data_IF_148540209596
#
_entry.id   IF_148540209596
#
_cell.length_a   1.000
_cell.length_b   1.000
_cell.length_c   1.000
_cell.angle_alpha   90.00
_cell.angle_beta   90.00
_cell.angle_gamma   90.00
#
_symmetry.space_group_name_H-M   'P 1'
#
loop_
_entity.id
_entity.type
_entity.pdbx_description
1 polymer ?
#
# COMPACT_ATOMS: atom_id res chain seq x y z
N UNK A 1 -8.46 36.59 5.92
CA UNK A 1 -9.25 35.27 6.10
C UNK A 1 -9.06 34.67 7.42
N UNK A 2 -10.50 33.66 7.62
CA UNK A 2 -10.48 33.15 8.81
C UNK A 2 -9.98 31.64 8.65
N UNK A 3 -9.72 31.23 7.80
CA UNK A 3 -8.52 29.83 7.92
C UNK A 3 -7.32 29.84 9.20
N UNK A 4 -7.12 29.16 9.89
CA UNK A 4 -5.69 29.28 10.83
C UNK A 4 -4.49 28.96 9.71
N UNK A 5 -3.38 29.20 9.73
CA UNK A 5 -2.62 28.79 9.24
C UNK A 5 -2.11 27.61 9.31
N UNK A 6 -0.84 26.95 8.21
CA UNK A 6 -1.03 25.46 8.32
C UNK A 6 -0.55 25.24 9.96
N UNK A 7 -0.45 23.65 10.49
CA UNK A 7 0.47 23.30 11.59
C UNK A 7 1.63 22.98 11.08
N UNK A 8 3.07 24.08 11.55
CA UNK A 8 4.30 23.81 10.71
C UNK A 8 4.83 22.59 11.09
N UNK A 9 4.36 21.14 11.90
CA UNK A 9 4.41 19.81 11.50
C UNK A 9 3.54 19.46 10.04
N UNK A 10 3.03 19.96 9.74
CA UNK A 10 2.39 19.08 8.40
C UNK A 10 2.76 20.35 7.37
N UNK A 11 3.64 21.19 7.22
CA UNK A 11 4.05 22.32 6.59
C UNK A 11 5.44 21.34 6.41
N UNK A 12 6.44 20.79 7.29
CA UNK A 12 7.35 19.81 7.03
C UNK A 12 7.44 18.72 6.06
N UNK A 13 5.83 18.63 6.24
CA UNK A 13 5.67 17.24 5.45
C UNK A 13 5.51 17.31 4.28
N UNK A 14 5.00 18.34 3.68
CA UNK A 14 4.45 18.76 1.59
C UNK A 14 5.58 18.40 1.14
N UNK A 15 7.09 19.09 1.33
CA UNK A 15 8.06 18.60 0.57
C UNK A 15 8.01 16.93 0.59
N UNK A 16 7.65 16.36 1.31
CA UNK A 16 8.16 14.73 1.69
C UNK A 16 7.10 14.56 0.60
N UNK A 17 5.70 14.69 0.59
CA UNK A 17 4.77 14.35 0.20
C UNK A 17 4.95 14.56 -1.77
N UNK A 18 5.79 15.23 -1.97
CA UNK A 18 5.82 15.65 -3.47
C UNK A 18 7.52 15.06 -3.91
N UNK A 19 8.29 14.66 -2.99
CA UNK A 19 9.09 13.68 -3.26
C UNK A 19 8.53 12.35 -3.51
N UNK A 20 7.88 12.17 -2.70
CA UNK A 20 7.00 10.76 -2.80
C UNK A 20 6.20 10.69 -4.04
N UNK A 21 5.67 11.29 -4.70
CA UNK A 21 4.85 11.42 -5.51
C UNK A 21 5.72 11.52 -6.86
N UNK A 22 6.74 12.21 -7.10
CA UNK A 22 7.64 12.34 -8.21
C UNK A 22 8.70 10.99 -8.24
N UNK A 23 9.11 10.78 -6.71
CA UNK A 23 9.53 9.32 -6.88
C UNK A 23 8.14 7.97 -7.37
N UNK A 24 7.12 8.18 -7.66
CA UNK A 24 5.97 7.18 -8.45
C UNK A 24 5.64 7.64 -9.36
N UNK A 25 6.36 8.76 -10.16
CA UNK A 25 6.20 9.10 -11.38
C UNK A 25 5.07 9.66 -11.71
N UNK A 26 4.12 10.75 -10.36
CA UNK A 26 3.23 10.87 -10.33
C UNK A 26 3.47 12.66 -11.08
N UNK A 27 2.76 13.18 -12.00
CA UNK A 27 3.23 14.65 -12.28
C UNK A 27 2.35 15.57 -11.21
N UNK A 28 3.39 16.65 -10.91
CA UNK A 28 2.99 17.47 -9.80
C UNK A 28 2.72 19.10 -10.80
N UNK A 29 1.41 19.69 -10.67
CA UNK A 29 1.57 20.80 -11.76
C UNK A 29 0.65 21.62 -10.26
N UNK A 30 1.72 23.35 -10.34
CA UNK A 30 1.77 24.10 -9.83
C UNK A 30 1.71 25.22 -10.36
N UNK A 31 1.25 26.34 -9.83
CA UNK A 31 1.17 27.91 -10.75
C UNK A 31 0.93 29.10 -9.93
N UNK A 32 1.61 29.54 -9.51
CA UNK A 32 1.22 30.69 -8.49
C UNK A 32 0.46 31.83 -9.02
N UNK A 33 -0.65 31.85 -8.58
CA UNK A 33 -1.45 33.12 -8.78
C UNK A 33 -2.83 32.23 -9.28
N UNK A 34 -2.84 30.96 -9.21
CA UNK A 34 -3.91 30.58 -9.18
C UNK A 34 -4.47 29.49 -8.40
N UNK A 35 -5.73 29.11 -7.63
CA UNK A 35 -6.02 28.00 -6.82
C UNK A 35 -5.93 26.50 -7.78
N UNK A 36 -5.84 25.78 -6.52
CA UNK A 36 -5.50 24.12 -6.68
C UNK A 36 -7.36 23.94 -7.83
N UNK A 37 -8.02 24.28 -7.48
CA UNK A 37 -9.58 24.17 -8.75
C UNK A 37 -9.61 24.80 -9.62
N UNK A 38 -8.82 25.47 -10.30
CA UNK A 38 -8.37 26.39 -11.28
C UNK A 38 -7.86 25.47 -12.69
N UNK A 39 -6.66 25.17 -11.71
CA UNK A 39 -5.71 23.97 -11.99
C UNK A 39 -6.04 23.08 -12.60
N UNK A 40 -6.95 22.43 -11.64
CA UNK A 40 -8.07 20.98 -12.15
C UNK A 40 -8.85 21.52 -12.82
N UNK A 41 -9.73 22.49 -13.05
CA UNK A 41 -10.44 22.70 -13.79
C UNK A 41 -10.16 23.15 -15.67
N UNK A 42 -8.98 23.65 -15.69
CA UNK A 42 -8.87 23.81 -16.46
C UNK A 42 -8.03 22.72 -17.30
N UNK A 43 -7.26 21.84 -16.26
CA UNK A 43 -6.55 20.38 -17.19
C UNK A 43 -8.05 19.42 -17.43
N UNK A 44 -9.27 19.23 -16.53
CA UNK A 44 -10.10 18.26 -17.19
C UNK A 44 -10.77 18.62 -18.03
N UNK A 45 -10.83 19.91 -18.66
CA UNK A 45 -11.55 20.72 -19.51
C UNK A 45 -10.35 20.43 -20.96
N UNK A 46 -9.73 20.39 -21.02
CA UNK A 46 -7.97 20.34 -21.95
C UNK A 46 -8.49 18.89 -21.65
N UNK A 47 -8.24 17.84 -21.20
CA UNK A 47 -8.68 16.20 -20.95
C UNK A 47 -10.06 15.50 -21.75
N UNK A 48 -10.47 16.61 -21.50
CA UNK A 48 -12.54 16.37 -22.65
C UNK A 48 -12.36 16.84 -23.93
N UNK A 49 -11.63 18.17 -24.25
CA UNK A 49 -11.49 18.49 -25.47
C UNK A 49 -10.61 17.61 -26.06
N UNK A 50 -9.69 16.98 -25.76
CA UNK A 50 -8.51 15.94 -25.88
C UNK A 50 -8.90 14.29 -26.53
N UNK A 51 -10.29 14.25 -25.65
CA UNK A 51 -11.31 13.15 -26.02
C UNK A 51 -10.98 11.92 -24.60
N UNK A 52 -10.64 12.51 -23.52
CA UNK A 52 -10.08 11.31 -22.70
C UNK A 52 -11.39 11.47 -21.51
N UNK A 53 -11.53 10.47 -21.00
CA UNK A 53 -12.42 10.27 -19.70
C UNK A 53 -11.74 10.71 -18.64
N UNK A 54 -12.13 11.66 -18.17
CA UNK A 54 -11.52 12.33 -16.82
C UNK A 54 -11.81 11.95 -15.45
N UNK A 55 -11.17 11.77 -14.25
CA UNK A 55 -11.86 11.65 -13.32
C UNK A 55 -10.73 12.30 -12.47
N UNK A 56 -12.09 12.99 -11.41
CA UNK A 56 -11.28 14.40 -10.39
C UNK A 56 -11.52 13.83 -9.04
N UNK A 57 -11.01 13.27 -8.44
CA UNK A 57 -10.66 12.65 -6.97
C UNK A 57 -10.78 13.92 -5.80
N UNK A 58 -11.30 14.47 -5.47
CA UNK A 58 -11.55 15.72 -3.92
C UNK A 58 -12.34 15.37 -3.28
N UNK A 59 -12.20 16.05 -1.88
CA UNK A 59 -13.02 16.27 -0.82
C UNK A 59 -14.00 17.42 -0.93
N UNK A 60 -13.48 18.12 -2.32
CA UNK A 60 -14.26 19.55 -2.07
C UNK A 60 -15.38 19.71 -3.50
N UNK A 61 -16.67 19.91 -2.84
CA UNK A 61 -17.99 19.91 -3.37
C UNK A 61 -17.82 20.93 -4.58
N UNK A 62 -16.95 21.68 -4.50
CA UNK A 62 -17.21 23.14 -5.46
C UNK A 62 -16.65 22.42 -7.19
N UNK A 63 -15.99 21.52 -7.15
CA UNK A 63 -15.89 20.54 -7.89
C UNK A 63 -16.65 19.93 -8.97
N UNK A 64 -17.75 19.89 -8.23
CA UNK A 64 -19.04 19.32 -8.97
C UNK A 64 -19.77 20.36 -10.21
N UNK A 65 -19.26 21.69 -10.34
CA UNK A 65 -19.32 22.44 -11.75
C UNK A 65 -18.87 21.92 -12.62
N UNK A 66 -17.75 20.90 -12.17
CA UNK A 66 -16.89 20.40 -13.64
C UNK A 66 -17.54 19.61 -14.22
N UNK A 67 -18.21 18.52 -13.39
CA UNK A 67 -18.79 17.53 -13.87
C UNK A 67 -19.31 17.53 -15.44
N UNK A 68 -18.92 16.41 -15.87
CA UNK A 68 -20.03 16.46 -17.64
C UNK A 68 -20.18 15.20 -17.91
N UNK A 69 -20.75 14.50 -19.02
CA UNK A 69 -21.05 12.87 -19.31
C UNK A 69 -19.19 11.94 -19.71
N UNK A 70 -18.52 13.21 -19.90
CA UNK A 70 -17.00 12.85 -19.39
C UNK A 70 -15.89 13.24 -18.33
N UNK A 71 -16.07 13.87 -17.34
CA UNK A 71 -15.98 14.17 -16.30
C UNK A 71 -16.19 13.57 -15.11
N UNK A 72 -15.85 12.57 -14.66
CA UNK A 72 -16.50 12.18 -12.97
C UNK A 72 -15.81 12.83 -11.89
N UNK A 73 -16.55 13.59 -11.14
CA UNK A 73 -15.89 14.02 -9.81
C UNK A 73 -16.60 13.07 -8.94
N UNK A 74 -15.41 12.21 -8.38
CA UNK A 74 -15.32 11.40 -7.10
C UNK A 74 -15.02 12.01 -5.81
N UNK A 75 -15.64 12.06 -4.71
CA UNK A 75 -15.88 12.60 -3.72
C UNK A 75 -15.67 11.36 -2.35
N UNK A 76 -14.58 11.25 -1.72
CA UNK A 76 -14.01 10.51 -0.77
C UNK A 76 -14.89 10.82 0.82
N UNK A 77 -15.71 9.91 1.55
CA UNK A 77 -16.41 10.56 2.69
C UNK A 77 -15.46 9.45 3.61
N UNK A 78 -14.50 9.74 4.37
CA UNK A 78 -14.34 8.77 5.75
C UNK A 78 -15.19 9.12 6.97
N UNK A 79 -16.04 7.90 7.42
CA UNK A 79 -16.75 7.99 8.47
C UNK A 79 -15.94 6.71 9.34
N UNK A 80 -16.58 6.65 10.72
CA UNK A 80 -15.80 5.68 11.64
C UNK A 80 -15.96 4.06 11.33
N UNK A 81 -16.67 4.00 9.93
CA UNK A 81 -16.91 2.19 9.38
C UNK A 81 -15.84 2.11 7.83
N UNK A 82 -14.98 3.33 7.96
CA UNK A 82 -14.10 3.19 6.47
C UNK A 82 -14.74 4.26 5.54
N UNK A 83 -13.87 4.18 4.72
CA UNK A 83 -14.04 5.35 3.47
C UNK A 83 -15.27 4.66 2.20
N UNK A 84 -16.17 5.75 2.32
CA UNK A 84 -16.91 5.35 0.80
C UNK A 84 -17.06 6.34 -0.09
N UNK A 85 -16.92 6.45 -1.35
CA UNK A 85 -16.86 7.16 -2.31
C UNK A 85 -18.16 7.57 -2.70
N UNK A 86 -18.14 8.66 -3.24
CA UNK A 86 -20.03 8.79 -4.14
C UNK A 86 -19.16 9.72 -5.31
N UNK A 87 -19.63 9.73 -6.58
CA UNK A 87 -19.34 9.91 -7.49
C UNK A 87 -20.58 10.18 -8.43
N UNK A 88 -20.48 11.56 -9.33
CA UNK A 88 -21.00 12.50 -9.57
C UNK A 88 -20.39 12.83 -11.06
N UNK A 89 -21.67 12.18 -12.12
CA UNK A 89 -21.37 12.80 -13.91
C UNK A 89 -22.34 14.41 -13.15
N UNK A 90 -22.83 14.42 -14.77
CA UNK A 90 -23.50 15.55 -15.04
C UNK A 90 -25.09 15.56 -14.21
N UNK A 91 -25.32 14.16 -14.69
CA UNK A 91 -27.13 13.36 -14.07
C UNK A 91 -27.02 13.65 -12.71
N UNK A 92 -26.01 13.07 -12.13
CA UNK A 92 -26.11 13.09 -10.48
C UNK A 92 -26.22 14.38 -9.66
N UNK A 93 -25.41 15.39 -10.31
CA UNK A 93 -25.31 16.66 -9.58
C UNK A 93 -26.99 17.17 -10.13
N UNK A 94 -27.53 16.97 -11.06
CA UNK A 94 -28.68 17.35 -11.00
C UNK A 94 -30.01 16.80 -10.35
N UNK A 95 -29.64 15.57 -10.64
CA UNK A 95 -30.82 14.47 -9.59
C UNK A 95 -30.69 15.15 -7.69
N UNK A 96 -29.09 15.63 -7.31
CA UNK A 96 -28.85 15.73 -5.90
C UNK A 96 -29.36 17.15 -5.59
N UNK A 97 -29.43 18.23 -6.53
CA UNK A 97 -29.09 19.66 -6.65
C UNK A 97 -30.38 19.92 -7.51
N UNK A 98 -30.55 19.77 -7.85
CA UNK A 98 -31.72 19.72 -9.08
C UNK A 98 -31.95 21.12 -10.01
N UNK A 99 -30.25 21.09 -10.22
CA UNK A 99 -29.69 22.35 -10.75
C UNK A 99 -28.23 21.34 -11.92
N UNK A 100 -28.34 21.48 -12.90
CA UNK A 100 -26.84 21.53 -14.29
C UNK A 100 -25.60 21.71 -13.08
N UNK A 101 -24.94 20.88 -13.59
CA UNK A 101 -23.30 21.39 -13.02
C UNK A 101 -22.85 23.05 -13.48
N UNK A 102 -23.29 23.52 -14.44
CA UNK A 102 -23.01 24.83 -14.60
C UNK A 102 -24.03 26.06 -14.02
N UNK A 103 -25.01 25.72 -13.86
CA UNK A 103 -26.02 26.10 -12.68
C UNK A 103 -25.65 25.77 -11.31
N UNK A 104 -24.89 24.92 -11.10
CA UNK A 104 -24.31 25.08 -9.60
C UNK A 104 -23.83 26.02 -9.00
N UNK A 105 -22.54 26.93 -10.57
CA UNK A 105 -22.34 27.99 -9.72
C UNK A 105 -23.20 29.22 -9.26
N UNK A 106 -24.50 29.40 -10.07
CA UNK A 106 -25.24 30.23 -9.83
C UNK A 106 -25.92 29.71 -8.33
N UNK A 107 -26.11 28.74 -8.26
CA UNK A 107 -26.88 28.11 -6.86
C UNK A 107 -25.69 29.02 -5.92
N UNK A 108 -24.86 29.01 -5.77
CA UNK A 108 -23.35 28.78 -4.85
C UNK A 108 -23.80 30.47 -4.77
N UNK A 109 -24.04 31.28 -5.98
CA UNK A 109 -24.01 32.82 -5.83
C UNK A 109 -24.97 33.04 -4.99
N UNK A 110 -25.74 32.63 -5.49
CA UNK A 110 -27.52 33.12 -4.29
C UNK A 110 -27.05 32.58 -3.01
N UNK A 111 -26.65 31.00 -2.53
CA UNK A 111 -26.62 30.70 -0.87
C UNK A 111 -25.24 31.04 -0.42
N UNK A 112 -24.16 31.41 -1.11
CA UNK A 112 -23.15 31.81 -0.48
C UNK A 112 -21.80 30.53 -0.06
N UNK A 113 -20.74 30.78 0.55
CA UNK A 113 -20.11 29.54 0.77
C UNK A 113 -19.45 30.24 2.20
N UNK A 114 -19.83 29.97 3.30
CA UNK A 114 -18.95 30.41 4.48
C UNK A 114 -17.50 30.08 4.76
N UNK A 115 -17.28 28.88 4.13
CA UNK A 115 -15.81 28.05 3.89
C UNK A 115 -15.00 28.76 3.26
N UNK A 116 -15.45 29.57 2.02
CA UNK A 116 -14.87 30.25 0.89
C UNK A 116 -14.75 31.34 1.07
N UNK A 117 -15.85 32.08 2.01
CA UNK A 117 -15.83 33.34 2.50
C UNK A 117 -16.71 33.82 1.31
N UNK A 118 -17.70 33.30 0.73
CA UNK A 118 -18.34 33.79 -0.33
C UNK A 118 -19.86 34.16 0.44
N UNK A 119 -19.94 35.27 0.17
CA UNK A 119 -21.16 35.89 1.29
C UNK A 119 -22.52 35.37 0.66
N UNK A 120 -22.87 35.52 -0.09
CA UNK A 120 -24.31 34.75 -1.43
C UNK A 120 -25.37 35.79 -0.42
N UNK A 121 -26.65 35.47 -0.80
CA UNK A 121 -27.51 36.77 -0.47
C UNK A 121 -28.08 35.84 0.62
N UNK A 122 -28.03 37.22 1.61
CA UNK A 122 -28.59 36.67 3.21
C UNK A 122 -29.93 35.85 3.06
N UNK A 123 -30.38 34.92 4.02
CA UNK A 123 -31.26 34.25 4.11
C UNK A 123 -31.63 33.22 2.71
N UNK A 124 -31.19 32.79 1.72
CA UNK A 124 -31.08 32.27 0.78
C UNK A 124 -30.13 31.54 1.25
N UNK A 125 -31.00 29.84 1.24
CA UNK A 125 -30.01 28.61 1.71
C UNK A 125 -30.39 28.08 0.59
N UNK A 126 -29.62 26.90 0.43
CA UNK A 126 -29.45 25.99 -0.65
C UNK A 126 -31.20 25.50 -1.59
N UNK A 127 -31.61 25.02 -0.62
CA UNK A 127 -32.78 24.46 -1.48
C UNK A 127 -33.95 25.79 -1.99
N UNK A 128 -33.80 27.23 -1.18
CA UNK A 128 -34.42 27.80 -1.81
C UNK A 128 -33.68 28.95 -3.07
N UNK A 129 -32.31 28.79 -3.27
CA UNK A 129 -31.12 28.74 -4.48
C UNK A 129 -31.42 27.71 -5.28
N UNK A 130 -31.47 26.66 -4.79
CA UNK A 130 -32.27 25.67 -6.49
C UNK A 130 -33.28 25.68 -6.80
N UNK A 131 -34.29 25.99 -6.42
CA UNK A 131 -35.39 26.44 -6.70
C UNK A 131 -35.38 27.65 -7.72
N UNK A 132 -34.86 28.61 -7.37
CA UNK A 132 -35.08 30.05 -7.66
C UNK A 132 -33.86 29.71 -9.64
N UNK A 133 -32.71 28.82 -9.35
CA UNK A 133 -31.97 28.37 -10.59
C UNK A 133 -32.72 28.17 -11.06
N UNK A 134 -33.58 26.62 -10.80
CA UNK A 134 -34.57 25.78 -11.85
C UNK A 134 -35.78 26.58 -12.10
N UNK A 135 -35.97 27.49 -11.63
CA UNK A 135 -36.84 28.28 -12.32
C UNK A 135 -36.58 29.62 -13.15
N UNK A 136 -35.27 30.15 -13.21
CA UNK A 136 -34.81 31.43 -13.94
C UNK A 136 -33.58 30.90 -14.46
N UNK A 137 -33.20 29.41 -14.58
CA UNK A 137 -32.27 29.34 -15.18
C UNK A 137 -30.42 30.07 -14.66
N UNK A 138 -30.29 31.31 -14.07
CA UNK A 138 -29.33 31.48 -13.70
C UNK A 138 -29.43 32.88 -12.55
N UNK A 139 -28.58 33.33 -12.04
CA UNK A 139 -28.59 34.60 -11.23
C UNK A 139 -29.30 35.78 -12.27
N UNK A 140 -28.58 35.63 -12.95
CA UNK A 140 -29.11 36.69 -13.80
C UNK A 140 -30.43 36.47 -14.59
N UNK A 141 -30.72 35.69 -14.74
CA UNK A 141 -32.50 35.90 -15.01
C UNK A 141 -33.60 35.47 -13.72
N UNK A 142 -32.50 35.23 -13.17
CA UNK A 142 -33.66 35.65 -11.40
C UNK A 142 -33.54 36.91 -11.41
N UNK A 143 -32.53 37.84 -11.40
CA UNK A 143 -32.87 38.92 -11.45
C UNK A 143 -33.84 39.78 -12.38
N UNK A 144 -33.57 39.63 -13.34
CA UNK A 144 -35.05 40.01 -14.83
C UNK A 144 -36.22 39.73 -13.84
N UNK A 145 -36.27 38.55 -13.16
CA UNK A 145 -37.84 38.16 -13.03
C UNK A 145 -37.95 38.02 -11.18
N UNK A 146 -37.47 39.20 -10.68
CA UNK A 146 -36.91 39.61 -9.38
C UNK A 146 -39.01 39.59 -8.61
N UNK A 147 -39.56 40.15 -9.20
CA UNK A 147 -41.13 40.49 -8.96
C UNK A 147 -41.92 39.38 -8.88
N UNK A 148 -41.40 37.80 -9.57
CA UNK A 148 -42.07 36.65 -9.38
C UNK A 148 -41.05 35.69 -8.82
N UNK A 149 -39.91 36.07 -7.69
CA UNK A 149 -39.17 35.12 -6.84
C UNK A 149 -40.42 34.81 -5.58
N UNK A 150 -39.73 33.36 -4.84
CA UNK A 150 -40.60 32.97 -4.06
C UNK A 150 -39.43 32.42 -3.02
N UNK A 151 -39.89 32.27 -1.72
CA UNK A 151 -40.36 33.54 -0.49
C UNK A 151 -40.47 34.88 -0.69
N UNK A 152 -41.37 35.79 -0.43
CA UNK A 152 -41.09 37.40 -0.66
C UNK A 152 -39.99 37.87 0.09
N UNK A 153 -39.19 36.93 0.95
CA UNK A 153 -38.17 37.61 1.91
C UNK A 153 -37.15 37.21 1.02
N UNK A 154 -37.22 36.13 0.07
CA UNK A 154 -35.94 35.69 -1.12
C UNK A 154 -36.36 37.06 -1.74
N UNK A 155 -37.09 37.25 -2.66
CA UNK A 155 -37.66 38.14 -3.48
C UNK A 155 -36.99 40.03 -2.84
N UNK A 156 -37.30 40.55 -1.66
CA UNK A 156 -36.51 41.37 -1.02
C UNK A 156 -35.50 41.71 -0.82
N UNK A 157 -34.44 40.48 -0.34
CA UNK A 157 -33.48 39.62 -0.14
C UNK A 157 -32.48 40.24 -1.34
N UNK A 158 -33.11 39.03 -2.70
CA UNK A 158 -32.13 39.06 -3.26
C UNK A 158 -32.21 40.94 -4.50
N UNK A 159 -33.42 41.81 -4.50
CA UNK A 159 -33.59 43.01 -5.08
C UNK A 159 -32.71 43.59 -4.32
N UNK A 160 -32.27 43.48 -2.99
CA UNK A 160 -31.62 44.64 -1.87
C UNK A 160 -29.84 44.05 -1.89
N UNK A 161 -29.68 42.82 -2.47
CA UNK A 161 -28.43 42.15 -2.85
C UNK A 161 -28.21 41.67 -3.82
N UNK A 162 -28.35 42.39 -5.18
CA UNK A 162 -28.15 41.81 -6.53
C UNK A 162 -26.93 41.95 -6.49
N UNK A 163 -25.86 42.92 -6.09
CA UNK A 163 -24.77 42.89 -7.01
C UNK A 163 -23.67 42.10 -6.12
N UNK A 164 -24.10 41.69 -5.05
CA UNK A 164 -23.11 40.81 -4.25
C UNK A 164 -23.76 39.32 -4.55
N UNK A 165 -24.93 38.76 -5.21
CA UNK A 165 -25.83 37.84 -5.71
C UNK A 165 -24.38 37.49 -7.00
N UNK A 166 -23.80 38.72 -7.51
CA UNK A 166 -23.48 38.55 -9.34
C UNK A 166 -21.75 38.37 -8.27
N UNK A 167 -21.02 39.19 -7.06
CA UNK A 167 -19.85 39.01 -7.12
C UNK A 167 -20.13 37.78 -6.55
N UNK A 168 -20.36 37.02 -5.83
CA UNK A 168 -20.99 35.98 -5.34
C UNK A 168 -20.71 34.79 -6.42
N UNK A 169 -21.31 34.89 -7.14
CA UNK A 169 -21.25 34.20 -8.42
C UNK A 169 -19.73 34.04 -8.92
N UNK A 170 -19.83 34.99 -9.36
CA UNK A 170 -17.98 35.59 -10.17
C UNK A 170 -17.19 34.59 -9.00
N UNK A 171 -17.49 34.91 -7.84
CA UNK A 171 -16.13 33.95 -6.73
C UNK A 171 -16.40 32.68 -7.09
N UNK A 172 -17.48 32.10 -6.83
CA UNK A 172 -17.66 30.52 -6.94
C UNK A 172 -17.51 29.92 -8.17
N UNK A 173 -16.91 30.63 -9.30
CA UNK A 173 -16.87 29.82 -10.37
C UNK A 173 -15.55 30.08 -10.48
N UNK A 174 -15.01 28.74 -11.01
CA UNK A 174 -13.74 27.99 -11.44
C UNK A 174 -13.20 28.30 -12.65
N UNK A 175 -12.02 28.60 -12.74
CA UNK A 175 -11.54 29.51 -13.64
C UNK A 175 -11.08 28.20 -14.63
N UNK A 176 -11.30 28.30 -16.08
CA UNK A 176 -11.29 26.88 -17.13
C UNK A 176 -10.28 27.04 -18.03
N UNK A 177 -9.16 28.29 -17.72
CA UNK A 177 -8.68 28.89 -19.40
C UNK A 177 -7.19 29.17 -18.56
N UNK A 178 -6.46 28.77 -17.01
CA UNK A 178 -5.49 29.22 -16.73
C UNK A 178 -4.48 28.85 -17.83
N UNK A 179 -3.61 29.74 -17.56
CA UNK A 179 -2.07 29.48 -18.35
C UNK A 179 -1.23 28.75 -17.89
N UNK A 180 -0.93 27.73 -17.74
CA UNK A 180 -0.44 26.80 -17.77
C UNK A 180 1.18 25.81 -18.31
N UNK A 181 1.71 26.40 -17.99
CA UNK A 181 3.03 24.97 -18.95
C UNK A 181 2.65 23.34 -18.58
N UNK A 182 1.89 23.04 -19.07
CA UNK A 182 1.38 21.77 -18.87
C UNK A 182 1.23 20.95 -20.25
N UNK A 183 1.14 19.61 -20.76
CA UNK A 183 0.85 18.81 -21.40
C UNK A 183 0.25 17.29 -21.35
N UNK A 184 -0.65 17.33 -21.69
CA UNK A 184 -1.61 15.74 -21.43
C UNK A 184 -0.41 14.33 -21.78
N UNK A 185 0.51 14.77 -22.24
CA UNK A 185 1.66 13.83 -23.03
C UNK A 185 2.42 13.77 -22.32
N UNK A 186 3.19 14.53 -21.04
CA UNK A 186 3.96 14.51 -19.93
C UNK A 186 3.05 13.69 -19.17
N UNK A 187 1.72 13.52 -19.08
CA UNK A 187 1.39 12.76 -17.30
C UNK A 187 1.33 11.34 -17.82
N UNK A 188 1.77 10.41 -18.92
CA UNK A 188 1.73 8.77 -19.19
C UNK A 188 2.26 8.45 -17.97
N UNK A 189 1.85 7.63 -17.60
CA UNK A 189 1.80 6.87 -15.83
C UNK A 189 2.63 5.42 -16.71
N UNK A 190 3.59 5.46 -16.14
CA UNK A 190 4.42 4.17 -16.54
C UNK A 190 4.15 3.53 -14.98
N UNK A 191 4.79 3.31 -14.68
CA UNK A 191 4.86 2.47 -13.36
C UNK A 191 4.90 3.33 -11.52
N UNK A 192 3.88 3.59 -10.42
CA UNK A 192 4.78 3.93 -9.12
C UNK A 192 5.39 3.85 -8.08
N UNK A 193 5.58 1.71 -8.90
CA UNK A 193 6.41 0.84 -7.94
C UNK A 193 7.54 0.58 -8.59
N UNK A 194 8.40 1.61 -8.45
CA UNK A 194 10.07 1.31 -9.10
C UNK A 194 11.04 1.62 -8.11
N UNK A 195 12.00 0.95 -8.24
CA UNK A 195 13.43 1.15 -7.11
C UNK A 195 13.18 3.05 -6.34
N UNK A 196 13.30 3.84 -7.25
CA UNK A 196 13.01 5.09 -6.49
C UNK A 196 12.14 5.31 -5.70
N UNK A 197 10.86 4.57 -5.65
CA UNK A 197 9.66 4.80 -4.62
C UNK A 197 9.81 3.68 -3.94
N UNK A 198 10.51 2.65 -4.07
CA UNK A 198 11.02 1.61 -3.01
C UNK A 198 11.68 2.32 -2.08
N UNK A 199 12.87 3.01 -2.46
CA UNK A 199 14.09 3.74 -1.83
C UNK A 199 13.38 4.64 -0.27
N UNK A 200 12.40 5.28 -1.34
CA UNK A 200 11.93 6.33 -0.47
C UNK A 200 10.47 5.81 0.21
N UNK A 201 10.28 4.83 0.48
CA UNK A 201 8.60 4.21 0.81
C UNK A 201 10.20 3.37 2.26
N UNK A 202 10.58 3.12 1.97
CA UNK A 202 11.91 2.45 3.09
C UNK A 202 12.38 3.49 4.22
N UNK A 203 12.93 4.60 3.26
CA UNK A 203 12.85 5.84 4.33
C UNK A 203 11.90 6.57 5.01
N UNK A 204 11.07 6.24 4.48
CA UNK A 204 9.87 6.72 4.98
C UNK A 204 9.10 6.12 6.29
N UNK A 205 9.76 4.23 5.96
CA UNK A 205 9.01 3.49 6.59
C UNK A 205 7.35 3.36 6.10
N UNK A 206 6.46 3.30 4.90
CA UNK A 206 5.89 3.08 4.62
C UNK A 206 5.53 1.66 4.28
N UNK A 207 5.32 0.97 5.19
CA UNK A 207 5.19 -0.60 5.56
C UNK A 207 4.04 -1.14 4.41
N UNK A 208 2.54 -0.33 4.58
CA UNK A 208 1.67 -0.85 3.57
C UNK A 208 1.90 -0.99 1.52
N UNK A 209 2.97 0.23 1.85
CA UNK A 209 3.02 0.40 0.54
C UNK A 209 4.03 -0.61 -0.06
N UNK A 210 5.56 -0.61 0.78
CA UNK A 210 6.77 -1.57 0.59
C UNK A 210 5.97 -2.84 -0.12
N UNK A 211 4.73 -3.53 0.76
CA UNK A 211 4.13 -4.90 0.94
C UNK A 211 3.46 -4.43 -0.90
N UNK A 212 3.39 -3.66 -1.51
CA UNK A 212 3.00 -3.66 -3.08
C UNK A 212 3.43 -4.37 -4.10
N UNK A 213 4.78 -3.89 -3.63
CA UNK A 213 6.28 -4.71 -4.69
C UNK A 213 6.31 -5.68 -4.67
N UNK A 214 5.98 -6.32 -3.87
CA UNK A 214 5.63 -7.79 -4.10
C UNK A 214 4.85 -8.45 -5.10
N UNK A 215 4.53 -7.52 -5.49
CA UNK A 215 3.50 -8.21 -6.85
C UNK A 215 4.54 -7.47 -8.01
N UNK A 216 5.47 -7.56 -8.10
CA UNK A 216 6.49 -6.65 -9.35
C UNK A 216 7.58 -7.39 -9.43
N UNK A 217 8.59 -7.53 -8.16
CA UNK A 217 9.67 -8.06 -8.19
C UNK A 217 9.24 -9.54 -8.76
N UNK A 218 10.12 -10.10 -10.32
CA UNK A 218 10.34 -10.76 -10.60
C UNK A 218 10.71 -12.01 -9.10
N UNK A 219 9.30 -12.87 -9.10
CA UNK A 219 9.70 -14.03 -7.95
C UNK A 219 11.09 -14.63 -8.33
N UNK A 220 12.25 -14.21 -7.62
CA UNK A 220 13.04 -15.19 -7.13
C UNK A 220 13.11 -16.42 -7.35
N UNK A 221 13.74 -17.89 -8.48
CA UNK A 221 13.16 -18.84 -8.05
C UNK A 221 13.97 -19.69 -7.34
N UNK A 222 14.17 -19.29 -6.04
CA UNK A 222 14.41 -20.17 -5.13
C UNK A 222 13.47 -21.34 -4.84
N UNK A 223 13.91 -22.05 -5.33
CA UNK A 223 13.20 -23.52 -5.73
C UNK A 223 13.96 -24.91 -5.11
N UNK A 224 14.02 -25.08 -4.46
CA UNK A 224 14.95 -25.94 -3.89
C UNK A 224 14.77 -27.45 -4.21
N UNK A 225 15.66 -28.21 -4.63
CA UNK A 225 15.49 -29.80 -4.21
C UNK A 225 14.94 -30.52 -3.74
N UNK A 226 14.01 -30.94 -3.13
CA UNK A 226 13.92 -32.15 -1.82
C UNK A 226 14.08 -33.27 -1.57
N UNK A 227 14.95 -33.93 -1.41
CA UNK A 227 15.57 -35.13 -1.35
C UNK A 227 14.70 -35.51 0.03
N UNK A 228 13.97 -36.51 0.39
CA UNK A 228 13.39 -37.09 1.41
C UNK A 228 14.37 -38.28 1.53
N UNK A 229 14.90 -38.17 2.66
CA UNK A 229 15.97 -39.09 3.33
C UNK A 229 15.64 -40.15 4.22
N UNK A 230 14.87 -41.69 3.82
CA UNK A 230 14.24 -42.66 4.86
C UNK A 230 15.76 -43.44 5.43
N UNK A 231 16.85 -43.71 5.21
CA UNK A 231 17.86 -44.87 5.80
C UNK A 231 19.37 -43.95 5.83
N UNK A 232 19.73 -43.81 6.80
CA UNK A 232 21.19 -43.29 7.87
C UNK A 232 22.45 -43.43 6.41
N UNK A 233 22.35 -44.60 5.38
CA UNK A 233 23.51 -44.85 4.60
C UNK A 233 23.12 -43.52 3.86
N UNK A 234 22.71 -42.66 3.36
CA UNK A 234 22.42 -41.62 2.61
C UNK A 234 23.36 -40.45 3.17
N UNK A 235 23.44 -40.42 4.78
CA UNK A 235 24.00 -39.71 5.91
C UNK A 235 25.42 -39.03 5.22
N UNK A 236 26.26 -40.70 4.48
CA UNK A 236 27.84 -39.89 4.38
C UNK A 236 27.36 -38.75 2.76
N UNK A 237 26.82 -38.94 1.99
CA UNK A 237 26.05 -37.81 0.79
C UNK A 237 26.43 -36.67 1.43
N UNK A 238 25.14 -36.38 2.29
CA UNK A 238 25.24 -35.46 2.80
C UNK A 238 26.10 -34.54 3.84
N UNK A 239 27.15 -35.30 4.52
CA UNK A 239 28.23 -34.95 5.22
C UNK A 239 29.28 -34.36 3.68
N UNK A 240 29.00 -34.60 2.72
CA UNK A 240 30.00 -34.67 2.09
C UNK A 240 30.13 -33.08 1.12
N UNK A 241 28.73 -33.19 1.23
CA UNK A 241 27.88 -31.73 0.62
C UNK A 241 28.32 -30.61 1.62
N UNK A 242 28.06 -31.50 2.79
CA UNK A 242 28.35 -29.87 4.21
C UNK A 242 29.56 -29.35 4.17
N UNK A 243 30.97 -30.26 4.15
CA UNK A 243 31.88 -30.03 3.91
C UNK A 243 32.32 -29.05 3.37
N UNK A 244 31.73 -29.36 1.50
CA UNK A 244 32.20 -28.76 0.34
C UNK A 244 32.02 -26.98 0.78
N UNK A 245 30.67 -26.93 1.63
CA UNK A 245 29.52 -25.95 1.63
C UNK A 245 30.66 -25.17 2.86
N UNK A 246 30.75 -25.78 4.40
CA UNK A 246 31.47 -25.15 5.26
C UNK A 246 30.70 -24.63 6.40
N UNK A 247 29.20 -24.82 5.79
CA UNK A 247 27.87 -24.47 6.42
C UNK A 247 26.52 -25.15 5.93
N UNK A 248 25.56 -25.12 7.00
CA UNK A 248 24.32 -25.64 6.79
C UNK A 248 23.02 -25.29 6.90
N UNK A 249 22.18 -24.87 6.43
CA UNK A 249 21.09 -24.79 7.17
C UNK A 249 20.28 -25.67 8.04
N UNK A 250 19.76 -25.50 9.14
CA UNK A 250 19.09 -26.30 9.49
C UNK A 250 17.63 -26.54 10.48
N UNK A 251 16.48 -26.85 10.02
CA UNK A 251 15.74 -26.73 10.82
C UNK A 251 14.61 -28.50 10.76
N UNK A 252 14.51 -28.23 12.47
CA UNK A 252 13.95 -29.74 13.22
C UNK A 252 12.22 -29.52 13.30
N UNK A 253 11.70 -30.12 12.19
CA UNK A 253 10.17 -30.18 12.29
C UNK A 253 9.78 -30.93 13.44
N UNK A 254 8.55 -30.81 14.16
CA UNK A 254 8.08 -31.44 15.00
C UNK A 254 7.00 -30.71 15.12
N UNK A 255 5.48 -31.74 15.81
CA UNK A 255 4.62 -31.73 16.27
C UNK A 255 4.67 -31.85 17.89
N UNK A 256 4.01 -31.36 18.58
CA UNK A 256 3.89 -31.15 19.97
C UNK A 256 5.05 -31.66 20.83
N UNK A 257 5.22 -32.78 21.10
CA UNK A 257 6.09 -33.57 21.98
C UNK A 257 6.99 -34.91 20.96
N UNK A 258 7.12 -34.28 19.68
CA UNK A 258 7.74 -35.56 19.07
C UNK A 258 8.20 -34.57 17.89
N UNK A 259 9.81 -35.16 17.54
CA UNK A 259 10.42 -34.71 16.18
C UNK A 259 9.47 -35.46 15.42
N UNK A 260 9.48 -35.27 14.04
CA UNK A 260 9.44 -35.82 13.08
C UNK A 260 10.74 -35.31 11.89
N UNK A 261 11.60 -34.32 12.03
CA UNK A 261 12.08 -35.01 10.90
C UNK A 261 12.95 -33.53 11.19
N UNK A 262 14.38 -33.58 10.22
CA UNK A 262 15.27 -32.45 10.00
C UNK A 262 15.20 -32.03 9.13
N UNK A 263 15.24 -30.98 8.28
CA UNK A 263 15.56 -30.57 7.21
C UNK A 263 17.32 -29.87 7.27
N UNK A 264 18.29 -30.45 6.10
CA UNK A 264 19.39 -29.75 6.19
C UNK A 264 19.96 -29.24 4.29
N UNK A 265 19.71 -28.36 4.41
CA UNK A 265 20.18 -27.44 3.47
C UNK A 265 21.48 -27.43 3.57
N UNK A 266 22.36 -27.79 2.13
CA UNK A 266 24.00 -27.92 1.67
C UNK A 266 24.33 -26.17 1.22
N UNK A 267 23.11 -26.03 0.22
CA UNK A 267 23.18 -25.02 -0.85
C UNK A 267 21.67 -24.29 -0.96
N UNK A 268 21.76 -23.32 -2.29
CA UNK A 268 20.56 -22.52 -2.84
C UNK A 268 19.83 -23.80 -3.28
N UNK A 269 19.75 -25.01 -3.22
CA UNK A 269 19.43 -26.14 -4.09
C UNK A 269 18.97 -27.10 -3.76
N UNK A 270 20.00 -28.10 -2.88
CA UNK A 270 20.22 -29.04 -2.13
C UNK A 270 19.44 -28.93 -0.93
N UNK A 271 18.45 -29.29 -0.73
CA UNK A 271 17.80 -30.11 0.79
C UNK A 271 16.90 -31.11 0.61
N UNK A 272 18.16 -31.98 1.68
CA UNK A 272 17.93 -33.47 2.46
C UNK A 272 16.86 -32.90 3.95
N UNK A 273 15.59 -33.94 3.56
CA UNK A 273 15.11 -34.02 4.92
C UNK A 273 14.79 -35.61 5.42
N UNK A 274 15.48 -35.35 6.42
CA UNK A 274 15.77 -36.54 7.12
C UNK A 274 14.24 -37.12 7.42
N UNK A 275 13.52 -38.31 7.45
CA UNK A 275 12.40 -38.61 8.08
C UNK A 275 12.47 -39.28 9.20
N UNK A 276 11.97 -38.79 10.51
CA UNK A 276 12.19 -39.52 11.69
C UNK A 276 10.55 -40.28 11.91
N UNK A 277 9.92 -39.63 10.67
CA UNK A 277 8.55 -39.95 11.69
C UNK A 277 8.01 -41.89 11.09
N UNK A 278 9.22 -42.08 10.00
CA UNK A 278 8.96 -43.67 9.41
C UNK A 278 10.39 -44.33 9.53
N UNK A 279 11.03 -43.77 9.02
CA UNK A 279 12.55 -44.41 8.60
C UNK A 279 13.79 -44.08 9.71
N UNK A 280 14.24 -43.01 10.29
CA UNK A 280 15.00 -42.81 10.87
C UNK A 280 15.22 -42.67 12.40
N UNK A 281 15.88 -43.27 13.44
CA UNK A 281 15.78 -42.97 14.27
C UNK A 281 16.33 -41.75 14.53
N UNK A 282 15.12 -41.11 15.52
CA UNK A 282 15.63 -39.38 15.73
C UNK A 282 16.70 -39.33 16.61
N UNK A 283 17.09 -40.10 17.40
CA UNK A 283 18.50 -39.80 18.26
C UNK A 283 19.66 -39.77 16.68
N UNK A 284 19.68 -40.77 15.95
CA UNK A 284 20.47 -40.96 14.47
C UNK A 284 20.89 -40.04 14.10
N UNK A 285 19.23 -39.09 14.13
CA UNK A 285 19.36 -37.59 13.23
C UNK A 285 19.92 -36.57 13.68
N UNK A 286 19.71 -35.78 15.39
CA UNK A 286 20.18 -35.37 15.75
C UNK A 286 21.68 -35.82 16.36
N UNK A 287 22.06 -36.97 16.22
CA UNK A 287 23.81 -36.84 16.25
C UNK A 287 24.36 -36.94 14.87
N UNK A 288 23.77 -37.08 14.02
CA UNK A 288 24.39 -36.56 12.77
C UNK A 288 24.61 -34.71 12.36
N UNK A 289 23.60 -34.26 13.14
CA UNK A 289 23.78 -32.49 12.75
C UNK A 289 25.14 -32.37 14.03
N UNK A 290 24.93 -33.35 15.02
CA UNK A 290 26.04 -33.08 15.96
C UNK A 290 27.51 -33.36 15.72
N UNK A 291 27.15 -34.81 14.48
CA UNK A 291 28.90 -34.64 14.02
C UNK A 291 29.07 -33.91 13.21
N UNK A 292 28.12 -33.10 12.40
CA UNK A 292 28.93 -31.86 11.31
C UNK A 292 29.37 -30.93 12.05
N UNK A 293 28.08 -30.06 13.12
CA UNK A 293 28.75 -29.16 13.86
C UNK A 293 30.17 -29.51 14.53
N UNK A 294 30.35 -30.49 15.21
CA UNK A 294 32.32 -31.32 15.38
C UNK A 294 32.98 -31.12 14.13
N UNK A 295 32.28 -31.54 12.94
CA UNK A 295 33.39 -30.96 12.18
C UNK A 295 33.66 -29.57 11.69
N UNK A 296 33.40 -28.43 12.75
CA UNK A 296 33.31 -27.10 12.25
C UNK A 296 32.76 -26.73 11.07
N UNK A 297 31.54 -27.66 10.69
CA UNK A 297 30.41 -26.58 10.33
C UNK A 297 29.75 -25.60 10.61
N UNK A 298 29.60 -24.97 9.86
CA UNK A 298 28.43 -23.70 10.66
C UNK A 298 26.77 -24.40 10.88
N UNK A 299 26.26 -24.45 11.65
CA UNK A 299 25.13 -24.23 11.54
C UNK A 299 24.14 -23.02 11.82
N UNK A 300 23.28 -22.90 10.56
CA UNK A 300 22.21 -22.07 10.61
C UNK A 300 21.01 -22.09 10.96
N UNK A 301 20.42 -21.92 11.41
CA UNK A 301 18.99 -21.97 11.77
C UNK A 301 18.10 -20.42 12.11
N UNK A 302 16.80 -20.94 11.08
CA UNK A 302 15.69 -19.16 11.68
C UNK A 302 15.32 -19.42 12.89
N UNK A 303 15.25 -20.37 14.24
CA UNK A 303 14.44 -20.36 15.25
C UNK A 303 14.95 -21.41 16.04
N UNK A 304 16.93 -20.69 16.53
CA UNK A 304 17.03 -21.96 17.54
C UNK A 304 16.31 -22.47 18.80
N UNK A 305 15.95 -21.24 19.33
CA UNK A 305 14.95 -21.91 20.71
C UNK A 305 14.07 -22.65 20.39
N UNK A 306 13.20 -23.28 19.37
CA UNK A 306 12.62 -24.48 19.56
C UNK A 306 13.11 -25.81 19.08
N UNK A 307 14.22 -25.78 18.57
CA UNK A 307 14.67 -26.60 18.18
C UNK A 307 15.46 -27.16 19.50
N UNK A 308 15.82 -26.59 20.48
CA UNK A 308 16.44 -27.30 21.58
C UNK A 308 15.87 -27.95 22.52
N UNK A 309 14.71 -28.09 22.32
CA UNK A 309 13.95 -29.31 23.33
C UNK A 309 14.39 -30.65 22.40
N UNK A 310 15.10 -30.59 21.02
CA UNK A 310 15.61 -31.79 20.79
C UNK A 310 16.86 -32.06 20.27
N UNK A 311 17.95 -30.97 20.62
CA UNK A 311 19.17 -30.46 19.75
C UNK A 311 19.60 -29.98 20.71
N UNK A 312 20.34 -30.53 22.02
CA UNK A 312 21.08 -29.23 22.85
C UNK A 312 22.51 -28.89 22.64
N UNK A 313 22.47 -28.20 21.74
CA UNK A 313 23.30 -27.02 21.65
C UNK A 313 23.98 -26.25 22.44
N UNK A 314 25.44 -26.60 23.31
CA UNK A 314 25.38 -25.57 24.18
C UNK A 314 25.85 -24.11 24.51
N UNK A 315 25.82 -23.72 25.10
CA UNK A 315 25.99 -22.13 24.83
C UNK A 315 27.74 -21.54 24.30
N UNK A 316 28.38 -22.66 24.46
CA UNK A 316 29.36 -22.21 24.13
C UNK A 316 29.78 -22.48 22.62
N UNK A 317 28.68 -22.84 21.96
CA UNK A 317 29.32 -23.44 20.34
C UNK A 317 29.09 -22.68 19.33
N UNK A 318 30.50 -22.31 19.22
CA UNK A 318 30.43 -20.48 18.18
C UNK A 318 30.02 -21.23 16.89
N UNK A 319 29.91 -21.58 16.09
CA UNK A 319 29.29 -22.48 14.72
C UNK A 319 27.97 -22.73 14.81
N UNK A 320 27.13 -21.97 16.06
CA UNK A 320 25.96 -21.91 15.85
C UNK A 320 25.35 -21.42 15.47
N UNK A 321 24.62 -20.49 14.62
CA UNK A 321 24.02 -19.48 14.88
C UNK A 321 22.21 -19.53 14.37
N UNK A 322 21.64 -18.57 14.94
CA UNK A 322 19.91 -18.03 14.61
C UNK A 322 20.11 -17.14 14.11
N UNK A 323 19.54 -16.85 13.12
CA UNK A 323 19.60 -16.23 11.89
C UNK A 323 18.19 -15.33 12.27
N UNK A 324 17.50 -15.48 13.18
CA UNK A 324 15.91 -14.90 13.48
C UNK A 324 16.30 -14.13 14.81
N UNK A 325 17.10 -14.51 15.37
CA UNK A 325 17.46 -13.49 16.33
C UNK A 325 18.42 -12.41 15.87
N UNK A 326 19.37 -13.07 15.29
CA UNK A 326 20.52 -12.24 14.23
C UNK A 326 19.78 -10.75 13.61
N UNK A 327 18.78 -11.08 12.95
CA UNK A 327 17.83 -10.14 11.86
C UNK A 327 17.02 -9.26 12.87
N UNK A 328 16.24 -10.10 14.33
CA UNK A 328 16.02 -8.96 14.83
C UNK A 328 16.69 -7.69 16.15
N UNK A 329 18.23 -8.06 15.73
CA UNK A 329 18.48 -7.48 16.46
C UNK A 329 19.15 -6.68 15.60
N UNK A 330 19.27 -6.48 14.43
CA UNK A 330 20.01 -5.61 13.19
C UNK A 330 18.93 -4.75 13.19
N UNK A 331 17.39 -4.97 12.79
CA UNK A 331 15.83 -4.17 12.92
C UNK A 331 14.67 -4.68 14.20
N UNK A 332 14.83 -4.46 14.99
CA UNK A 332 13.96 -4.52 15.97
C UNK A 332 12.59 -4.27 16.14
N UNK A 333 12.00 -3.52 14.73
CA UNK A 333 11.06 -2.92 14.80
C UNK A 333 10.12 -3.47 13.42
N UNK A 334 10.38 -4.71 12.99
CA UNK A 334 9.77 -5.88 12.06
C UNK A 334 8.82 -6.57 13.01
N UNK A 335 7.77 -6.92 11.92
CA UNK A 335 6.48 -7.82 13.04
C UNK A 335 6.92 -9.16 13.40
N UNK A 336 7.83 -9.66 12.19
CA UNK A 336 8.17 -10.90 12.81
C UNK A 336 9.42 -11.14 12.01
N UNK A 337 9.97 -12.17 12.04
CA UNK A 337 11.42 -12.72 11.20
C UNK A 337 11.55 -14.11 10.92
N UNK A 338 10.41 -14.33 10.39
CA UNK A 338 10.32 -15.79 9.91
C UNK A 338 10.96 -15.94 8.38
N UNK A 339 10.80 -17.18 8.08
CA UNK A 339 11.60 -17.10 6.71
C UNK A 339 11.83 -16.37 5.92
N UNK A 340 10.35 -16.34 5.09
CA UNK A 340 9.86 -15.60 4.08
C UNK A 340 9.79 -13.59 4.27
N UNK A 341 9.83 -13.29 5.71
CA UNK A 341 10.71 -11.88 5.97
C UNK A 341 12.12 -11.81 5.63
N UNK A 342 12.81 -13.03 6.75
CA UNK A 342 14.40 -13.10 6.01
C UNK A 342 14.95 -12.73 4.68
N UNK A 343 14.15 -13.48 4.11
CA UNK A 343 14.30 -13.90 2.63
C UNK A 343 14.70 -12.30 1.93
N UNK A 344 12.96 -12.01 1.87
CA UNK A 344 12.60 -10.76 1.07
C UNK A 344 13.57 -9.39 1.92
N UNK A 345 13.90 -9.19 2.98
CA UNK A 345 14.89 -8.32 3.53
C UNK A 345 16.42 -8.10 3.59
N UNK A 346 16.70 -9.60 3.31
CA UNK A 346 18.48 -10.15 3.35
C UNK A 346 18.59 -10.53 2.04
N UNK A 347 17.74 -11.43 0.80
CA UNK A 347 18.10 -11.87 -0.10
C UNK A 347 17.42 -11.32 -0.89
N UNK A 348 16.58 -10.18 -0.52
CA UNK A 348 15.60 -9.85 -2.03
C UNK A 348 14.67 -10.76 -2.96
N UNK A 349 14.35 -11.85 -2.34
CA UNK A 349 13.10 -13.09 -2.71
C UNK A 349 12.35 -12.74 -1.95
N UNK A 350 10.99 -12.99 -2.75
CA UNK A 350 9.92 -13.08 -1.88
C UNK A 350 9.48 -14.55 -1.99
N UNK A 351 9.28 -15.28 -1.24
CA UNK A 351 8.62 -16.64 -0.68
C UNK A 351 7.50 -16.88 -0.09
N UNK A 352 6.45 -18.21 -0.48
CA UNK A 352 4.95 -17.63 -0.48
C UNK A 352 5.55 -17.85 1.75
N UNK A 353 4.23 -17.39 2.14
CA UNK A 353 4.62 -17.79 4.10
C UNK A 353 4.42 -18.98 4.45
N UNK A 354 4.94 -19.55 5.52
CA UNK A 354 4.32 -21.14 6.32
C UNK A 354 2.44 -21.13 5.58
N UNK A 355 1.78 -19.30 6.48
CA UNK A 355 0.32 -19.79 6.18
C UNK A 355 -0.48 -20.23 4.55
N UNK A 356 0.34 -19.56 3.87
CA UNK A 356 0.37 -19.76 2.45
C UNK A 356 0.52 -21.16 1.67
N UNK A 357 1.22 -21.43 2.10
CA UNK A 357 1.26 -22.98 1.83
C UNK A 357 0.82 -24.31 2.59
N UNK A 358 0.77 -24.32 3.82
CA UNK A 358 -0.31 -24.76 4.34
C UNK A 358 -1.65 -24.40 5.06
N UNK A 359 -1.62 -23.12 5.23
CA UNK A 359 -2.88 -23.00 5.76
C UNK A 359 -3.55 -23.07 6.99
N UNK A 360 -4.46 -23.65 7.12
CA UNK A 360 -4.87 -24.58 8.37
C UNK A 360 -4.50 -26.05 8.96
N UNK A 361 -3.74 -26.66 7.64
CA UNK A 361 -3.32 -27.88 8.24
C UNK A 361 -2.25 -28.42 9.50
N UNK A 362 -2.45 -29.50 9.83
CA UNK A 362 -1.85 -29.39 11.14
C UNK A 362 -0.66 -30.63 10.40
N UNK A 363 0.27 -29.87 11.32
CA UNK A 363 1.82 -30.92 11.29
C UNK A 363 1.98 -32.34 11.68
N UNK A 364 1.63 -33.69 11.67
CA UNK A 364 2.03 -34.56 11.94
C UNK A 364 2.83 -35.39 11.22
N UNK A 365 2.53 -37.16 11.60
CA UNK A 365 3.25 -38.12 10.92
C UNK A 365 2.72 -38.25 9.78
N UNK A 366 1.27 -37.80 9.11
CA UNK A 366 0.92 -38.44 8.44
C UNK A 366 0.60 -37.11 6.72
N UNK A 367 1.02 -35.93 7.70
CA UNK A 367 1.21 -34.82 6.83
C UNK A 367 2.44 -34.38 6.42
N UNK A 368 3.58 -34.83 7.37
CA UNK A 368 5.25 -34.71 7.28
C UNK A 368 5.74 -34.57 6.18
N UNK A 369 5.47 -35.43 5.13
CA UNK A 369 5.94 -35.77 3.46
C UNK A 369 4.93 -35.24 2.79
N UNK A 370 3.79 -34.20 3.03
CA UNK A 370 3.39 -33.55 2.20
C UNK A 370 4.17 -32.53 1.24
N UNK A 371 3.71 -32.19 0.13
CA UNK A 371 4.66 -31.41 -1.05
C UNK A 371 4.68 -29.83 0.40
N UNK A 372 3.31 -29.50 0.39
CA UNK A 372 3.66 -27.99 1.05
C UNK A 372 4.34 -28.10 2.24
N UNK A 373 4.41 -29.48 3.42
CA UNK A 373 4.97 -29.10 4.57
C UNK A 373 6.48 -29.25 4.06
N UNK A 374 7.22 -30.15 3.18
CA UNK A 374 8.65 -30.07 2.66
C UNK A 374 8.85 -28.84 1.72
N UNK A 375 8.15 -27.87 1.05
CA UNK A 375 8.40 -26.66 1.09
C UNK A 375 8.67 -25.68 1.57
N UNK A 376 7.68 -25.93 2.94
CA UNK A 376 8.13 -25.03 4.07
C UNK A 376 9.43 -25.52 4.58
N UNK A 377 9.61 -26.87 4.77
CA UNK A 377 10.89 -26.85 5.54
C UNK A 377 11.65 -26.76 4.90
N UNK A 378 11.52 -26.73 3.51
CA UNK A 378 13.17 -26.12 2.51
C UNK A 378 13.53 -24.91 2.54
N UNK A 379 12.33 -24.04 2.43
CA UNK A 379 12.95 -22.53 2.92
C UNK A 379 13.27 -22.29 4.24
N UNK A 380 12.63 -22.79 5.29
CA UNK A 380 13.32 -22.72 6.96
C UNK A 380 14.73 -23.14 7.21
N UNK A 381 15.09 -24.34 5.90
CA UNK A 381 16.74 -24.56 6.34
C UNK A 381 17.75 -23.36 5.32
N UNK A 382 16.96 -23.31 4.20
CA UNK A 382 17.83 -22.59 3.12
C UNK A 382 18.07 -21.31 3.20
N UNK A 383 17.01 -20.79 3.88
CA UNK A 383 17.18 -19.22 4.33
C UNK A 383 18.04 -18.81 4.82
N UNK A 384 18.31 -19.70 6.49
CA UNK A 384 19.25 -18.86 7.41
C UNK A 384 20.46 -19.62 6.78
N UNK A 385 20.46 -20.10 6.04
CA UNK A 385 21.69 -21.10 5.19
C UNK A 385 22.77 -19.06 4.19
N UNK A 386 21.43 -19.07 3.41
CA UNK A 386 22.04 -17.87 1.93
C UNK A 386 22.25 -16.82 3.11
N UNK A 387 20.91 -16.04 4.26
CA UNK A 387 20.95 -14.67 5.00
C UNK A 387 22.15 -14.22 5.89
N UNK A 388 23.05 -15.74 5.86
CA UNK A 388 23.75 -16.07 7.18
C UNK A 388 25.12 -14.97 6.94
N UNK A 389 26.02 -14.51 5.85
CA UNK A 389 26.89 -13.66 5.59
C UNK A 389 26.72 -12.42 5.26
N UNK A 390 25.37 -12.25 4.85
CA UNK A 390 24.85 -10.87 4.93
C UNK A 390 24.27 -10.41 5.86
N UNK A 391 23.67 -10.65 7.15
CA UNK A 391 23.29 -11.04 8.54
C UNK A 391 24.66 -10.64 9.15
N UNK A 392 25.53 -11.65 9.46
CA UNK A 392 26.63 -11.40 10.00
C UNK A 392 27.58 -10.12 10.00
N UNK A 393 27.66 -9.39 8.55
CA UNK A 393 28.84 -8.35 7.89
C UNK A 393 27.86 -6.95 8.75
N UNK A 394 26.74 -7.19 8.75
CA UNK A 394 25.65 -5.63 9.40
C UNK A 394 26.19 -5.82 10.71
#
# INVERSE_FOLDING_TARGET
GTRKPMPEELREQVPLMKEVLTAMHVTIVEKGGYEADDIIGTISRMAERNGYATVIVSGDRDLLQLATDNILVRIPKTKAGGTTIENYYADDVKDLYGVTPVQFIDMKGLMGDTSDNIPGVPGIGEKTASKIIQQWGSVAGALEHIDEIKPPKAQKNLAEFSEQAIMSRELAAIKLDCELDFKLEDTTYENAFNDNSYNIFKRLEFKSLLKKFDNQQTVSELKPDITVVNSTADFAHIEDAAKKSGAVGVYVAHSDDMMLGIAVACDSKDVYVINCSSGIDPDEAVKFIYDLKNAGIIICMEDLKSALKYVDFHECDTNVLDIGVAAYLLNPMEDSYDYDDVAKEYLGNILPSEKELIGKDELNIFTFISDNFLEVFSYKAVVPLLAKDIVMDK
#
